data_IF_908912487776
#
_entry.id   IF_908912487776
#
_cell.length_a   1.000
_cell.length_b   1.000
_cell.length_c   1.000
_cell.angle_alpha   90.00
_cell.angle_beta   90.00
_cell.angle_gamma   90.00
#
_symmetry.space_group_name_H-M   'P 1'
#
loop_
_entity.id
_entity.type
_entity.pdbx_description
1 polymer ?
#
# COMPACT_ATOMS: atom_id res chain seq x y z
N UNK A 1 9.98 3.87 9.87
CA UNK A 1 10.65 4.09 11.19
C UNK A 1 11.72 4.25 11.38
N UNK A 2 12.48 4.87 11.85
CA UNK A 2 14.16 5.06 12.26
C UNK A 2 14.05 4.95 13.40
N UNK A 3 14.50 4.39 14.20
CA UNK A 3 14.94 4.05 16.32
C UNK A 3 16.65 4.31 15.72
N UNK A 4 16.59 5.45 16.68
CA UNK A 4 18.20 6.30 16.70
C UNK A 4 18.50 5.98 18.45
N UNK A 5 19.37 5.07 18.82
CA UNK A 5 19.95 5.23 19.95
C UNK A 5 20.99 6.47 20.30
N UNK A 6 21.24 7.35 20.83
CA UNK A 6 21.96 8.37 21.23
C UNK A 6 22.85 8.06 22.55
N UNK A 7 24.60 8.33 22.25
CA UNK A 7 25.71 8.00 23.57
C UNK A 7 26.10 9.24 23.91
N UNK A 8 25.60 9.57 25.21
CA UNK A 8 26.07 11.18 25.21
C UNK A 8 27.09 11.04 26.89
N UNK A 9 28.06 11.82 26.88
CA UNK A 9 29.13 11.94 27.97
C UNK A 9 29.29 12.65 28.71
N UNK A 10 29.87 14.03 27.50
CA UNK A 10 30.15 15.47 28.00
C UNK A 10 29.90 16.03 27.18
N UNK A 11 29.73 17.34 27.15
CA UNK A 11 29.98 18.56 25.95
C UNK A 11 31.75 18.89 25.36
N UNK A 12 32.24 17.84 25.40
CA UNK A 12 33.62 18.17 24.85
C UNK A 12 33.65 17.51 23.52
N UNK A 13 32.79 16.28 23.23
CA UNK A 13 33.16 15.61 22.32
C UNK A 13 31.53 15.35 21.26
N UNK A 14 31.45 14.59 20.12
CA UNK A 14 30.16 14.20 19.52
C UNK A 14 29.51 13.43 19.92
N UNK A 15 28.57 13.10 20.47
CA UNK A 15 27.60 12.08 20.08
C UNK A 15 27.81 10.70 19.61
N UNK A 16 27.67 9.76 20.25
CA UNK A 16 27.67 8.16 18.96
C UNK A 16 26.31 8.27 19.16
N UNK A 17 25.97 8.01 17.61
CA UNK A 17 24.56 7.35 17.59
C UNK A 17 24.55 5.96 16.36
N UNK A 18 24.00 5.11 16.87
CA UNK A 18 23.51 3.94 15.65
C UNK A 18 22.11 3.89 15.46
N UNK A 19 21.82 3.56 14.52
CA UNK A 19 20.14 3.54 13.88
C UNK A 19 19.59 2.32 13.52
N UNK A 20 18.34 1.89 13.38
CA UNK A 20 17.44 0.74 13.05
C UNK A 20 16.66 0.78 12.44
N UNK A 21 16.13 0.59 11.03
CA UNK A 21 14.93 0.56 10.60
C UNK A 21 13.82 -0.25 10.47
N UNK A 22 13.01 -0.23 10.95
CA UNK A 22 11.88 -1.12 11.34
C UNK A 22 11.20 -1.48 9.98
N UNK A 23 11.26 -2.48 9.53
CA UNK A 23 10.43 -3.16 8.11
C UNK A 23 9.05 -3.85 9.16
N UNK A 24 8.04 -3.42 8.58
CA UNK A 24 6.82 -3.36 9.20
C UNK A 24 6.42 -5.06 7.84
N UNK A 25 5.37 -5.96 8.69
CA UNK A 25 4.39 -6.26 7.47
C UNK A 25 3.41 -6.64 7.27
N UNK A 26 2.29 -5.44 7.34
CA UNK A 26 0.88 -5.35 7.70
C UNK A 26 -0.19 -5.70 6.38
N UNK A 27 -1.08 -5.94 6.58
CA UNK A 27 -2.63 -6.10 6.00
C UNK A 27 -2.95 -4.86 5.84
N UNK A 28 -3.53 -4.69 4.30
CA UNK A 28 -4.48 -3.86 4.46
C UNK A 28 -5.40 -3.70 5.43
N UNK A 29 -5.46 -1.99 5.67
CA UNK A 29 -6.54 -2.03 6.68
C UNK A 29 -7.95 -1.96 6.16
N UNK A 30 -7.93 -1.52 4.59
CA UNK A 30 -9.33 -1.17 4.20
C UNK A 30 -8.89 -1.74 2.90
N UNK A 31 -10.38 -2.74 2.20
CA UNK A 31 -10.00 -3.16 0.58
C UNK A 31 -11.67 -2.71 0.04
N UNK A 32 -11.78 -1.85 -1.37
CA UNK A 32 -13.12 -0.93 -1.31
C UNK A 32 -12.97 -1.32 -2.89
N UNK A 33 -14.28 -1.62 -3.79
CA UNK A 33 -14.15 -1.40 -4.96
C UNK A 33 -15.01 0.07 -4.98
N UNK A 34 -14.38 0.83 -6.11
CA UNK A 34 -14.82 2.90 -5.94
C UNK A 34 -15.67 2.74 -7.16
N UNK A 35 -16.24 1.54 -8.06
CA UNK A 35 -16.76 2.07 -9.05
C UNK A 35 -18.14 2.30 -8.98
N UNK A 36 -18.81 3.18 -9.79
CA UNK A 36 -20.19 3.18 -9.25
C UNK A 36 -21.16 2.02 -9.68
N UNK A 37 -21.83 1.18 -8.85
CA UNK A 37 -22.85 0.53 -9.23
C UNK A 37 -23.78 0.91 -10.03
N UNK A 38 -23.67 0.72 -11.22
CA UNK A 38 -24.64 0.77 -12.49
C UNK A 38 -25.11 -0.26 -13.24
N UNK A 39 -25.89 -0.49 -13.63
CA UNK A 39 -26.32 -1.43 -13.84
C UNK A 39 -25.56 -1.82 -15.59
N UNK A 40 -24.31 -3.22 -15.59
CA UNK A 40 -23.88 -3.27 -17.05
C UNK A 40 -24.80 -3.75 -18.26
N UNK A 41 -24.54 -3.04 -18.97
CA UNK A 41 -25.45 -3.90 -20.46
C UNK A 41 -24.23 -4.24 -21.26
N UNK A 42 -24.76 -5.08 -21.70
CA UNK A 42 -24.38 -6.17 -22.77
C UNK A 42 -23.28 -5.63 -24.16
N UNK A 43 -22.02 -6.58 -24.31
CA UNK A 43 -21.32 -5.59 -25.10
C UNK A 43 -20.44 -4.22 -25.05
N UNK A 44 -21.03 -3.40 -23.76
CA UNK A 44 -20.49 -2.87 -23.62
C UNK A 44 -18.80 -2.52 -22.32
N UNK A 45 -17.93 -2.34 -22.60
CA UNK A 45 -16.76 -2.37 -21.23
C UNK A 45 -17.78 -1.57 -20.52
N UNK A 46 -16.82 -1.93 -19.22
CA UNK A 46 -17.03 -1.40 -18.05
C UNK A 46 -15.57 -1.05 -17.20
N UNK A 47 -15.54 -0.02 -17.15
CA UNK A 47 -13.96 0.00 -15.92
C UNK A 47 -14.60 -0.27 -14.44
N UNK A 48 -13.31 -0.83 -14.05
CA UNK A 48 -13.62 -1.03 -12.54
C UNK A 48 -12.25 -0.43 -11.79
N UNK A 49 -12.33 0.12 -10.39
CA UNK A 49 -11.77 0.42 -9.63
C UNK A 49 -11.38 -0.06 -8.30
N UNK A 50 -10.41 -0.73 -7.98
CA UNK A 50 -10.20 -1.09 -6.25
C UNK A 50 -9.45 -0.08 -5.99
N UNK A 51 -9.93 0.22 -4.46
CA UNK A 51 -8.60 0.76 -3.63
C UNK A 51 -8.32 0.26 -2.06
N UNK A 52 -6.81 -0.25 -1.98
CA UNK A 52 -6.42 -0.40 -1.04
C UNK A 52 -5.47 0.15 -0.30
N UNK A 53 -5.97 0.24 1.29
CA UNK A 53 -5.17 1.39 1.93
C UNK A 53 -4.46 0.92 3.55
N UNK A 54 -3.59 0.97 3.93
CA UNK A 54 -2.84 1.13 5.15
C UNK A 54 -1.74 -0.09 4.94
N UNK A 55 -1.79 -0.80 3.90
CA UNK A 55 -0.87 -1.87 3.67
C UNK A 55 0.87 -1.01 4.20
N UNK A 56 1.57 -2.23 4.29
CA UNK A 56 2.84 -1.76 4.32
C UNK A 56 4.02 -3.15 4.24
N UNK A 57 4.29 -3.76 2.85
CA UNK A 57 4.61 -2.78 2.12
C UNK A 57 3.21 -2.52 1.20
N UNK A 58 3.14 -1.98 0.50
CA UNK A 58 1.90 -1.70 -0.88
C UNK A 58 1.52 -2.95 -1.08
N UNK A 59 -0.18 -2.93 -0.81
CA UNK A 59 -0.87 -4.78 -1.64
C UNK A 59 -0.90 -4.68 -2.50
N UNK A 60 -0.88 -6.34 -3.33
CA UNK A 60 -1.13 -6.30 -4.46
C UNK A 60 -2.62 -6.69 -4.93
N UNK A 61 -2.96 -6.23 -6.07
CA UNK A 61 -4.57 -6.08 -6.16
C UNK A 61 -4.43 -7.52 -7.17
N UNK A 62 -5.62 -8.28 -6.90
CA UNK A 62 -6.12 -8.89 -8.20
C UNK A 62 -7.56 -9.52 -8.29
N UNK A 63 -7.80 -8.89 -9.43
CA UNK A 63 -9.14 -9.22 -10.17
C UNK A 63 -9.70 -10.60 -10.23
N UNK A 64 -10.45 -11.05 -9.62
CA UNK A 64 -11.47 -12.28 -10.19
C UNK A 64 -12.84 -11.62 -10.43
N UNK A 65 -13.29 -12.65 -11.49
CA UNK A 65 -14.34 -12.61 -11.89
C UNK A 65 -15.14 -13.72 -11.64
N UNK A 66 -15.86 -14.18 -10.71
CA UNK A 66 -15.83 -15.60 -9.90
C UNK A 66 -14.86 -16.36 -9.58
N UNK A 67 -14.31 -17.38 -10.28
CA UNK A 67 -12.88 -18.07 -10.24
C UNK A 67 -12.23 -18.06 -10.93
N UNK A 68 -12.60 -17.20 -12.71
CA UNK A 68 -11.90 -16.34 -13.60
C UNK A 68 -10.62 -15.15 -12.78
N UNK A 69 -9.25 -15.68 -12.89
CA UNK A 69 -8.51 -14.19 -12.94
C UNK A 69 -8.65 -13.32 -14.02
N UNK A 70 -8.84 -11.99 -14.01
CA UNK A 70 -8.95 -11.11 -15.28
C UNK A 70 -7.17 -10.36 -15.68
N UNK A 71 -7.09 -10.26 -16.33
CA UNK A 71 -5.59 -10.46 -17.42
C UNK A 71 -4.99 -8.59 -17.31
N UNK A 72 -6.45 -7.81 -17.96
CA UNK A 72 -6.52 -6.89 -17.71
C UNK A 72 -6.23 -5.92 -16.92
N UNK A 73 -5.81 -6.14 -16.23
CA UNK A 73 -5.69 -4.89 -15.16
C UNK A 73 -4.23 -4.07 -15.06
N UNK A 74 -4.51 -3.02 -14.54
CA UNK A 74 -3.59 -1.84 -13.86
C UNK A 74 -3.56 -1.69 -12.33
N UNK A 75 -2.28 -1.86 -11.88
CA UNK A 75 -1.97 -1.58 -10.55
C UNK A 75 -0.95 -0.11 -10.37
N UNK A 76 -1.20 0.72 -9.56
CA UNK A 76 -0.53 1.76 -9.14
C UNK A 76 -0.32 1.93 -7.57
N UNK A 77 0.58 3.02 -7.02
CA UNK A 77 0.76 3.23 -5.83
C UNK A 77 0.68 4.88 -5.27
N UNK A 78 0.17 5.04 -4.44
CA UNK A 78 0.19 6.64 -4.17
C UNK A 78 1.41 6.92 -4.21
N UNK A 79 2.30 8.56 -3.70
CA UNK A 79 3.75 8.53 -3.66
C UNK A 79 3.88 7.94 -2.39
N UNK A 80 3.37 8.45 -1.44
CA UNK A 80 3.14 8.02 -0.12
C UNK A 80 3.01 6.60 0.63
N UNK A 81 2.85 5.77 -0.33
CA UNK A 81 2.90 4.44 -0.65
C UNK A 81 1.32 3.90 0.46
N UNK A 82 0.79 4.72 0.83
CA UNK A 82 -0.35 4.06 1.73
C UNK A 82 -1.79 3.14 0.61
N UNK A 83 -1.55 3.89 -0.54
CA UNK A 83 -2.86 3.43 -0.85
C UNK A 83 -1.97 2.53 -2.47
N UNK A 84 -3.14 1.25 -2.50
CA UNK A 84 -3.03 0.78 -3.72
C UNK A 84 -4.05 1.44 -4.63
N UNK A 85 -3.96 0.97 -6.10
CA UNK A 85 -5.46 1.25 -6.90
C UNK A 85 -4.95 0.67 -8.04
#
# INVERSE_FOLDING_TARGET
MVLTCNANNNNATVAVATSVKINLNLKPVEVRITSIRRPLSAGRRAELECISTGSRPAARITWLLGTTQLANTSESFSPDRNRTT
#
